data_IF_613017994253
#
_entry.id   IF_613017994253
#
_cell.length_a   1.000
_cell.length_b   1.000
_cell.length_c   1.000
_cell.angle_alpha   90.00
_cell.angle_beta   90.00
_cell.angle_gamma   90.00
#
_symmetry.space_group_name_H-M   'P 1'
#
loop_
_entity.id
_entity.type
_entity.pdbx_description
1 polymer ?
#
# COMPACT_ATOMS: atom_id res chain seq x y z
N UNK A 1 -4.94 17.45 -15.03
CA UNK A 1 -4.24 16.43 -14.11
C UNK A 1 -4.06 16.92 -12.61
N UNK A 2 -3.38 15.70 -11.89
CA UNK A 2 -3.24 16.30 -10.04
C UNK A 2 -2.72 17.95 -10.13
N UNK A 3 -1.93 18.64 -10.97
CA UNK A 3 -1.35 19.71 -10.50
C UNK A 3 -2.69 20.89 -10.98
N UNK A 4 -3.12 20.55 -11.35
CA UNK A 4 -4.59 21.48 -11.85
C UNK A 4 -5.62 21.16 -10.68
N UNK A 5 -5.22 20.33 -10.25
CA UNK A 5 -6.96 19.96 -9.30
C UNK A 5 -6.23 21.04 -7.90
N UNK A 6 -5.10 20.72 -7.95
CA UNK A 6 -4.11 20.88 -6.38
C UNK A 6 -4.34 22.72 -6.69
N UNK A 7 -4.00 22.88 -8.09
CA UNK A 7 -3.84 24.87 -8.11
C UNK A 7 -4.89 25.46 -7.96
N UNK A 8 -6.15 25.47 -8.26
CA UNK A 8 -7.17 25.33 -7.83
C UNK A 8 -7.43 26.10 -6.58
N UNK A 9 -7.02 24.93 -5.33
CA UNK A 9 -7.42 25.18 -4.25
C UNK A 9 -5.99 25.55 -3.40
N UNK A 10 -4.92 25.54 -3.79
CA UNK A 10 -3.71 26.32 -3.44
C UNK A 10 -3.34 27.80 -3.79
N UNK A 11 -4.35 28.20 -4.63
CA UNK A 11 -4.48 29.90 -4.83
C UNK A 11 -3.11 30.45 -5.76
N UNK A 12 -2.73 29.60 -6.30
CA UNK A 12 -1.18 29.70 -6.72
C UNK A 12 -0.77 28.66 -7.59
N UNK A 13 0.87 28.78 -8.05
CA UNK A 13 1.87 27.79 -8.31
C UNK A 13 2.05 26.68 -6.68
N UNK A 14 1.83 25.60 -7.23
CA UNK A 14 2.14 24.46 -6.20
C UNK A 14 4.11 24.55 -5.88
N UNK A 15 4.33 25.33 -5.09
CA UNK A 15 5.56 24.87 -5.03
C UNK A 15 5.88 23.27 -4.15
N UNK A 16 7.49 22.94 -4.25
CA UNK A 16 8.04 21.57 -3.48
C UNK A 16 7.02 21.00 -2.54
N UNK A 17 7.35 22.19 -1.18
CA UNK A 17 6.57 21.78 0.07
C UNK A 17 5.28 21.40 0.18
N UNK A 18 4.80 21.95 -0.84
CA UNK A 18 2.98 21.65 -0.80
C UNK A 18 2.89 20.41 -1.49
N UNK A 19 3.68 20.13 -2.56
CA UNK A 19 3.46 18.13 -2.98
C UNK A 19 3.78 18.06 -1.72
N UNK A 20 5.15 17.85 -1.60
CA UNK A 20 5.50 17.42 -0.16
C UNK A 20 5.15 17.23 0.56
N UNK A 21 3.98 18.23 1.40
CA UNK A 21 3.44 17.84 2.45
C UNK A 21 2.27 17.42 2.06
N UNK A 22 1.33 17.78 1.03
CA UNK A 22 0.07 16.73 0.57
C UNK A 22 0.20 15.23 0.49
N UNK A 23 1.76 14.80 0.01
CA UNK A 23 1.87 13.65 -0.40
C UNK A 23 2.16 12.82 1.15
N UNK A 24 2.64 13.78 1.95
CA UNK A 24 2.97 13.07 3.53
C UNK A 24 1.36 12.84 4.31
N UNK A 25 0.37 13.76 4.03
CA UNK A 25 -0.59 13.84 4.31
C UNK A 25 -1.54 12.54 3.91
N UNK A 26 -1.87 12.40 2.71
CA UNK A 26 -2.26 11.24 1.75
C UNK A 26 -1.81 9.97 1.99
N UNK A 27 -0.11 9.55 2.64
CA UNK A 27 0.35 8.30 2.50
C UNK A 27 0.21 8.33 3.70
N UNK A 28 -0.17 8.99 4.75
CA UNK A 28 0.15 8.67 6.16
C UNK A 28 -1.34 8.07 6.11
N UNK A 29 -3.00 8.89 5.76
CA UNK A 29 -3.98 8.16 5.60
C UNK A 29 -4.10 6.96 4.80
N UNK A 30 -3.82 6.46 4.01
CA UNK A 30 -3.12 5.06 3.41
C UNK A 30 -2.38 3.50 4.45
N UNK A 31 -1.19 4.14 4.71
CA UNK A 31 -0.47 3.52 5.21
C UNK A 31 -1.42 2.67 6.72
N UNK A 32 -1.46 4.04 7.51
CA UNK A 32 -1.42 4.02 8.61
C UNK A 32 -2.68 2.75 9.26
N UNK A 33 -4.10 2.96 8.40
CA UNK A 33 -5.28 1.65 8.61
C UNK A 33 -4.87 0.61 8.14
N UNK A 34 -4.28 0.26 7.08
CA UNK A 34 -3.91 -0.66 6.50
C UNK A 34 -2.72 -2.24 7.23
N UNK A 35 -1.88 -1.03 7.81
CA UNK A 35 -1.11 -1.93 8.36
C UNK A 35 -1.41 -2.10 9.39
N UNK A 36 -2.35 -1.51 10.52
CA UNK A 36 -2.80 -1.89 11.46
C UNK A 36 -3.86 -3.10 11.34
N UNK A 37 -4.78 -2.93 10.45
CA UNK A 37 -5.34 -3.95 9.79
C UNK A 37 -5.06 -5.50 9.85
N UNK A 38 -3.85 -5.40 9.41
CA UNK A 38 -2.97 -6.42 9.08
C UNK A 38 -2.26 -6.78 10.09
N UNK A 39 -1.43 -5.95 11.21
CA UNK A 39 -0.50 -6.99 11.54
C UNK A 39 -1.63 -7.09 13.38
N UNK A 40 -2.47 -6.17 13.61
CA UNK A 40 -2.84 -6.12 14.86
C UNK A 40 -4.00 -7.34 14.85
N UNK A 41 -4.73 -7.51 13.36
CA UNK A 41 -5.65 -8.16 13.19
C UNK A 41 -6.26 -9.04 12.21
N UNK A 42 -4.74 -8.82 11.83
CA UNK A 42 -4.85 -10.12 10.41
C UNK A 42 -5.59 -10.05 9.48
N UNK A 43 -6.41 -8.92 9.51
CA UNK A 43 -7.12 -8.88 7.86
C UNK A 43 -6.55 -7.77 6.79
N UNK A 44 -6.48 -8.54 5.97
CA UNK A 44 -5.79 -8.29 4.65
C UNK A 44 -6.76 -6.89 3.86
N UNK A 45 -6.63 -6.30 3.38
CA UNK A 45 -6.67 -5.37 2.77
C UNK A 45 -6.52 -5.48 1.07
N UNK A 46 -7.20 -5.14 0.01
CA UNK A 46 -6.74 -4.63 -1.63
C UNK A 46 -6.86 -3.44 -1.46
N UNK A 47 -5.95 -2.72 -1.18
CA UNK A 47 -5.95 -1.01 -1.12
C UNK A 47 -5.41 -0.41 -2.56
N UNK A 48 -5.73 -1.07 -3.47
CA UNK A 48 -5.02 -0.81 -4.74
C UNK A 48 -5.71 0.68 -5.18
N UNK A 49 -5.52 1.26 -6.23
CA UNK A 49 -6.23 2.70 -6.47
C UNK A 49 -7.65 2.61 -6.68
N UNK A 50 -8.49 1.60 -6.99
CA UNK A 50 -10.08 1.71 -7.63
C UNK A 50 -10.79 1.65 -6.40
N UNK A 51 -10.06 0.83 -5.01
CA UNK A 51 -10.41 0.48 -3.69
C UNK A 51 -10.34 1.72 -2.60
N UNK A 52 -9.34 2.64 -3.03
CA UNK A 52 -9.51 3.66 -2.10
C UNK A 52 -10.16 5.15 -2.85
N UNK A 53 -10.66 5.29 -1.85
CA UNK A 53 -11.63 7.09 -2.32
C UNK A 53 -10.97 8.01 -1.79
N UNK A 54 -10.62 9.30 -1.74
CA UNK A 54 -9.93 10.53 -1.07
C UNK A 54 -11.23 11.10 -0.83
N UNK A 55 -11.31 11.73 0.46
CA UNK A 55 -12.02 12.60 0.92
C UNK A 55 -10.87 13.68 1.48
N UNK A 56 -11.25 14.42 0.37
CA UNK A 56 -10.75 16.18 1.18
C UNK A 56 -11.86 17.18 1.19
N UNK A 57 -11.14 17.91 1.98
CA UNK A 57 -11.74 19.28 2.13
C UNK A 57 -10.50 19.99 1.41
N UNK A 58 -11.34 21.38 0.49
CA UNK A 58 -10.62 22.09 -0.44
C UNK A 58 -9.28 21.55 -1.16
N UNK A 59 -8.99 20.40 -1.73
CA UNK A 59 -7.89 19.46 -2.29
C UNK A 59 -7.01 19.08 -0.54
N UNK A 60 -6.94 19.46 0.14
CA UNK A 60 -6.31 18.86 1.20
C UNK A 60 -6.82 17.35 1.66
N UNK A 61 -5.94 16.47 1.71
CA UNK A 61 -6.77 14.92 1.94
C UNK A 61 -7.48 14.83 3.56
N UNK A 62 -8.24 14.45 3.81
CA UNK A 62 -8.73 14.72 5.46
C UNK A 62 -9.03 13.05 6.17
N UNK A 63 -9.16 11.89 4.93
CA UNK A 63 -9.51 10.49 4.88
C UNK A 63 -9.53 9.82 3.39
N UNK A 64 -8.75 8.41 3.80
CA UNK A 64 -8.59 7.60 2.71
C UNK A 64 -10.16 6.62 3.16
N UNK A 65 -11.32 6.78 2.42
CA UNK A 65 -11.89 5.53 2.38
C UNK A 65 -11.72 4.62 1.66
N UNK A 66 -11.71 2.92 2.52
CA UNK A 66 -11.47 1.80 1.66
C UNK A 66 -12.80 1.12 1.67
N UNK A 67 -12.86 0.58 0.00
CA UNK A 67 -14.03 -0.23 -0.10
C UNK A 67 -13.88 -1.91 -0.52
N UNK A 68 -14.97 -2.76 -0.91
CA UNK A 68 -14.94 -3.51 -1.31
C UNK A 68 -14.39 -4.91 -0.74
N UNK A 69 -15.40 -5.59 0.12
CA UNK A 69 -15.23 -6.27 1.06
C UNK A 69 -14.71 -7.76 0.49
N UNK A 70 -15.57 -7.98 -0.78
CA UNK A 70 -15.77 -9.34 -1.30
C UNK A 70 -13.59 -9.57 -1.72
N UNK A 71 -13.30 -8.52 -1.70
CA UNK A 71 -11.61 -8.51 -1.93
C UNK A 71 -11.10 -8.85 -0.84
N UNK A 72 -11.50 -8.37 0.38
CA UNK A 72 -10.85 -8.83 1.48
C UNK A 72 -10.38 -10.42 2.30
N UNK A 73 -9.38 -10.49 2.80
CA UNK A 73 -8.82 -11.83 3.08
C UNK A 73 -8.70 -12.01 4.66
N UNK A 74 -8.75 -13.10 5.05
CA UNK A 74 -8.10 -13.28 7.40
C UNK A 74 -6.99 -14.00 6.91
N UNK A 75 -6.14 -14.03 7.72
CA UNK A 75 -4.83 -14.36 8.21
C UNK A 75 -5.13 -15.92 8.66
N UNK A 76 -4.83 -17.07 8.19
CA UNK A 76 -4.95 -18.36 9.45
C UNK A 76 -4.58 -18.26 10.25
N UNK A 77 -3.49 -17.59 10.95
CA UNK A 77 -3.36 -17.00 11.90
C UNK A 77 -3.47 -16.56 13.15
N UNK A 78 -4.50 -15.47 12.80
CA UNK A 78 -4.87 -14.11 13.14
C UNK A 78 -5.99 -13.61 12.83
N UNK A 79 -6.68 -13.34 11.85
CA UNK A 79 -7.95 -12.92 11.34
C UNK A 79 -8.91 -13.82 11.44
N UNK A 80 -8.85 -15.14 11.30
CA UNK A 80 -9.68 -15.74 10.75
C UNK A 80 -10.55 -16.46 12.43
N UNK A 81 -9.30 -16.01 13.29
CA UNK A 81 -9.41 -16.33 14.88
C UNK A 81 -11.01 -14.92 15.54
N UNK A 82 -10.75 -14.19 14.44
CA UNK A 82 -12.10 -13.33 15.23
C UNK A 82 -13.83 -13.47 14.67
N UNK A 83 -13.86 -14.85 13.70
CA UNK A 83 -15.03 -15.21 13.43
C UNK A 83 -15.74 -16.13 14.43
N UNK A 84 -16.88 -15.43 14.78
CA UNK A 84 -17.34 -16.40 15.91
C UNK A 84 -18.25 -17.28 15.80
N UNK A 85 -18.93 -17.21 14.47
CA UNK A 85 -19.55 -17.40 13.77
C UNK A 85 -19.38 -19.00 12.70
N UNK A 86 -19.85 -20.30 12.91
CA UNK A 86 -19.35 -21.54 12.03
C UNK A 86 -19.71 -20.95 10.20
N UNK A 87 -18.67 -21.38 10.19
CA UNK A 87 -18.72 -21.08 8.61
C UNK A 87 -18.87 -22.24 7.84
N UNK A 88 -19.47 -22.08 7.14
CA UNK A 88 -19.58 -23.47 5.81
C UNK A 88 -17.82 -23.39 5.31
N UNK A 89 -17.10 -24.89 5.05
CA UNK A 89 -16.11 -24.80 4.50
C UNK A 89 -15.72 -24.47 3.37
N UNK A 90 -16.44 -23.81 2.37
CA UNK A 90 -15.86 -23.16 1.05
C UNK A 90 -15.78 -21.50 1.37
N UNK A 91 -17.03 -21.14 2.70
CA UNK A 91 -16.57 -20.13 2.85
C UNK A 91 -15.46 -19.45 3.76
N UNK A 92 -15.55 -20.31 4.38
CA UNK A 92 -13.91 -20.29 5.47
C UNK A 92 -12.72 -20.00 4.50
N UNK A 93 -12.76 -21.76 3.47
CA UNK A 93 -11.46 -21.22 2.09
C UNK A 93 -11.66 -20.02 1.35
N UNK A 94 -12.57 -19.27 1.24
CA UNK A 94 -12.66 -18.16 0.31
C UNK A 94 -11.99 -17.18 0.84
N UNK A 95 -12.15 -16.76 2.38
CA UNK A 95 -11.44 -15.96 3.39
C UNK A 95 -10.13 -16.14 3.80
N UNK A 96 -9.35 -17.11 3.67
CA UNK A 96 -8.78 -17.14 3.95
C UNK A 96 -7.29 -17.56 3.80
N UNK A 97 -6.44 -16.57 4.33
CA UNK A 97 -5.08 -16.37 3.54
C UNK A 97 -3.39 -16.79 4.57
N UNK A 98 -2.42 -17.23 3.96
CA UNK A 98 -1.21 -17.87 4.68
C UNK A 98 -1.31 -16.06 4.91
N UNK A 99 -0.42 -15.79 5.94
CA UNK A 99 0.34 -14.70 6.51
C UNK A 99 0.95 -14.00 5.75
N UNK A 100 1.48 -14.60 4.70
CA UNK A 100 2.33 -14.51 3.27
C UNK A 100 2.07 -13.70 2.50
N UNK A 101 0.94 -14.84 1.31
CA UNK A 101 0.03 -14.17 0.84
C UNK A 101 -0.62 -13.07 0.84
N UNK A 102 -1.25 -12.17 2.91
CA UNK A 102 -1.57 -11.42 3.07
C UNK A 102 -0.25 -10.41 2.45
N UNK A 103 0.55 -10.63 2.90
CA UNK A 103 1.62 -9.63 2.74
C UNK A 103 2.03 -9.07 1.67
N UNK A 104 2.40 -10.24 1.09
CA UNK A 104 2.71 -10.25 -0.82
C UNK A 104 1.44 -9.13 -1.29
N UNK A 105 0.04 -9.48 -0.97
CA UNK A 105 -1.27 -8.68 -1.29
C UNK A 105 -0.89 -7.13 -1.16
N UNK A 106 -0.58 -7.03 0.35
CA UNK A 106 -0.99 -5.53 1.19
C UNK A 106 0.62 -4.37 0.36
N UNK A 107 1.32 -5.18 0.12
CA UNK A 107 2.79 -4.73 -0.33
C UNK A 107 2.55 -4.10 -1.65
N UNK A 108 2.17 -5.13 -2.78
CA UNK A 108 2.16 -4.58 -3.83
C UNK A 108 0.30 -3.87 -4.07
N UNK A 109 -0.56 -3.49 -3.60
CA UNK A 109 -1.53 -2.83 -3.60
C UNK A 109 -0.82 -1.45 -3.39
N UNK A 110 -0.19 -1.16 -1.85
CA UNK A 110 -0.20 0.10 -1.38
C UNK A 110 0.87 0.50 -2.21
N UNK A 111 2.50 -0.20 -2.43
CA UNK A 111 3.42 0.66 -2.81
C UNK A 111 3.72 0.77 -3.94
N UNK A 112 3.24 -0.45 -5.24
CA UNK A 112 3.61 -0.29 -6.49
C UNK A 112 2.26 0.30 -6.94
N UNK A 113 1.17 -0.24 -6.37
CA UNK A 113 -0.22 -0.64 -7.67
C UNK A 113 -0.76 1.21 -6.78
N UNK A 114 -0.45 1.78 -5.49
CA UNK A 114 -0.94 2.74 -5.15
C UNK A 114 0.24 3.81 -4.78
N UNK A 115 1.04 3.94 -4.50
CA UNK A 115 1.78 5.17 -4.32
C UNK A 115 3.04 5.73 -4.93
N UNK A 116 3.22 4.07 -5.89
CA UNK A 116 4.16 4.26 -7.11
C UNK A 116 3.23 5.72 -8.36
N UNK A 117 2.19 5.44 -8.52
CA UNK A 117 1.25 6.19 -8.96
C UNK A 117 1.03 7.50 -8.71
N UNK A 118 0.88 7.68 -7.12
CA UNK A 118 0.56 9.07 -6.42
C UNK A 118 2.03 9.45 -6.38
N UNK A 119 3.78 9.26 -6.54
CA UNK A 119 4.60 9.73 -6.41
C UNK A 119 4.88 9.99 -7.64
N UNK A 120 4.73 9.35 -9.19
CA UNK A 120 4.76 9.36 -10.03
C UNK A 120 3.65 10.77 -10.60
N UNK A 121 2.49 10.23 -10.28
CA UNK A 121 2.00 11.87 -10.77
C UNK A 121 1.76 13.25 -10.12
N UNK A 122 2.63 13.12 -8.79
CA UNK A 122 2.86 14.33 -8.09
C UNK A 122 4.40 15.06 -8.54
N UNK A 123 5.18 13.82 -9.00
CA UNK A 123 6.19 14.43 -9.19
C UNK A 123 6.36 14.44 -11.11
N UNK A 124 5.95 14.48 -11.44
CA UNK A 124 5.54 13.99 -13.03
C UNK A 124 6.68 15.39 -13.78
N UNK A 125 7.13 16.48 -13.62
CA UNK A 125 7.68 17.36 -13.85
C UNK A 125 9.40 17.82 -12.84
N UNK A 126 8.87 17.13 -11.96
CA UNK A 126 9.65 17.76 -10.72
C UNK A 126 10.22 16.12 -10.29
N UNK A 127 11.16 15.47 -10.87
CA UNK A 127 11.28 13.89 -10.52
C UNK A 127 12.61 14.12 -9.15
N UNK A 128 13.14 15.19 -9.17
CA UNK A 128 13.88 15.05 -7.68
C UNK A 128 12.63 15.22 -6.71
N UNK A 129 11.56 14.98 -6.60
CA UNK A 129 10.42 14.77 -5.52
C UNK A 129 10.54 13.34 -5.11
N UNK A 130 11.14 12.61 -5.84
CA UNK A 130 10.36 11.47 -5.68
C UNK A 130 10.56 10.10 -4.77
N UNK A 131 12.47 10.64 -4.65
CA UNK A 131 13.25 10.13 -3.81
C UNK A 131 12.69 10.27 -2.60
N UNK A 132 12.69 11.98 -2.48
CA UNK A 132 11.99 12.80 -0.81
C UNK A 132 10.85 12.37 -0.61
N UNK A 133 9.77 12.20 -1.51
CA UNK A 133 8.39 10.94 -1.05
C UNK A 133 8.88 9.60 -0.42
N UNK A 134 9.46 9.18 -1.16
CA UNK A 134 9.87 7.30 -0.65
C UNK A 134 10.47 7.63 0.50
N UNK A 135 11.36 8.29 0.93
CA UNK A 135 12.25 9.06 2.44
C UNK A 135 10.54 9.09 3.34
N UNK A 136 9.79 9.73 3.05
CA UNK A 136 8.51 10.52 3.89
C UNK A 136 8.02 8.84 3.99
N UNK A 137 7.69 8.17 3.07
CA UNK A 137 6.81 6.58 3.28
C UNK A 137 7.46 5.90 3.98
N UNK A 138 9.41 5.54 4.01
CA UNK A 138 9.98 4.84 5.22
C UNK A 138 9.85 5.51 6.02
N UNK A 139 10.11 6.69 6.32
CA UNK A 139 9.86 7.29 7.83
C UNK A 139 8.19 6.88 8.36
N UNK A 140 7.63 7.27 7.53
CA UNK A 140 5.78 6.76 7.89
C UNK A 140 5.43 5.36 8.32
N UNK A 141 7.19 4.32 7.55
CA UNK A 141 6.59 3.36 8.47
C UNK A 141 7.18 2.63 9.42
N UNK A 142 8.42 3.18 9.60
CA UNK A 142 9.02 3.32 10.80
C UNK A 142 7.91 3.63 11.90
N UNK A 143 7.46 5.02 11.99
CA UNK A 143 6.34 5.42 12.77
C UNK A 143 5.40 4.86 13.05
N UNK A 144 4.65 3.87 11.87
CA UNK A 144 3.70 2.57 12.15
C UNK A 144 4.06 1.50 12.84
N UNK A 145 5.57 1.12 12.96
CA UNK A 145 6.11 0.37 13.68
C UNK A 145 6.43 0.16 14.46
N UNK A 146 6.53 1.48 15.45
CA UNK A 146 6.42 2.07 16.62
C UNK A 146 5.01 1.96 17.32
N UNK A 147 3.93 2.07 16.24
CA UNK A 147 2.55 1.63 17.27
C UNK A 147 2.00 0.67 17.24
N UNK A 148 2.38 -0.26 16.40
CA UNK A 148 1.84 -1.46 16.25
C UNK A 148 1.98 -2.48 17.37
N UNK A 149 1.21 -3.17 18.05
CA UNK A 149 1.44 -3.73 19.20
C UNK A 149 1.46 -5.36 19.00
N UNK A 150 1.57 -6.01 18.00
CA UNK A 150 2.22 -7.26 17.65
C UNK A 150 3.10 -7.11 16.78
N UNK A 151 4.04 -8.25 16.83
CA UNK A 151 5.30 -8.41 15.88
C UNK A 151 4.96 -8.19 14.60
N UNK A 152 5.74 -7.44 13.63
CA UNK A 152 5.87 -7.06 12.13
C UNK A 152 7.39 -7.03 11.60
N UNK A 153 7.56 -8.69 11.56
CA UNK A 153 8.86 -8.94 11.41
C UNK A 153 9.15 -8.57 9.59
N UNK A 154 7.79 -8.69 8.69
CA UNK A 154 7.85 -8.62 7.13
C UNK A 154 8.03 -6.95 7.42
N UNK A 155 7.44 -6.24 7.74
CA UNK A 155 7.52 -4.37 8.18
C UNK A 155 8.89 -4.12 8.56
N UNK A 156 9.99 -4.82 9.26
CA UNK A 156 11.02 -5.17 9.77
C UNK A 156 12.43 -5.15 8.73
N UNK A 157 11.84 -5.89 7.88
CA UNK A 157 12.25 -6.41 6.60
C UNK A 157 12.21 -5.47 5.22
N UNK A 158 11.06 -4.70 5.41
CA UNK A 158 10.62 -3.59 4.26
C UNK A 158 11.09 -2.71 4.28
N UNK A 159 11.10 -1.85 5.47
CA UNK A 159 11.72 -1.13 6.28
C UNK A 159 14.06 -1.40 6.06
N UNK A 160 14.18 -2.68 6.40
CA UNK A 160 15.68 -2.85 5.92
C UNK A 160 16.01 -3.12 4.63
N UNK A 161 14.96 -2.73 3.68
CA UNK A 161 15.00 -2.25 1.89
C UNK A 161 14.97 -3.88 1.46
N UNK A 162 14.39 -4.57 1.68
CA UNK A 162 13.81 -6.47 1.22
C UNK A 162 12.98 -5.75 0.17
N UNK A 163 13.40 -6.89 -1.09
CA UNK A 163 12.47 -6.40 -2.60
C UNK A 163 10.72 -7.03 -2.27
N UNK A 164 9.93 -5.97 -3.10
CA UNK A 164 8.79 -5.65 -2.98
C UNK A 164 7.85 -6.76 -3.59
N UNK A 165 7.15 -7.53 -3.20
CA UNK A 165 6.19 -8.49 -4.28
C UNK A 165 5.90 -7.42 -5.33
N UNK A 166 5.68 -8.04 -6.33
CA UNK A 166 5.37 -7.22 -7.74
C UNK A 166 3.57 -8.23 -8.65
N UNK A 167 2.46 -7.65 -8.59
CA UNK A 167 1.74 -8.70 -8.84
C UNK A 167 2.13 -8.32 -10.76
N UNK A 168 2.04 -9.80 -11.35
CA UNK A 168 2.32 -9.52 -13.20
C UNK A 168 1.20 -9.74 -13.79
N UNK A 169 0.30 -8.61 -13.95
CA UNK A 169 -0.87 -8.17 -14.54
C UNK A 169 -0.97 -9.06 -15.85
N UNK A 170 0.61 -9.02 -16.88
CA UNK A 170 0.75 -9.24 -18.49
C UNK A 170 0.61 -11.29 -17.99
N UNK A 171 1.88 -11.04 -17.30
CA UNK A 171 2.59 -12.56 -17.22
C UNK A 171 1.31 -13.67 -17.29
N UNK A 172 0.53 -12.77 -16.08
CA UNK A 172 -0.90 -13.79 -15.62
C UNK A 172 -1.92 -14.28 -17.00
N UNK A 173 -2.10 -13.32 -18.03
CA UNK A 173 -3.04 -13.18 -18.86
C UNK A 173 -2.37 -13.98 -19.64
N UNK A 174 -1.21 -14.11 -20.30
CA UNK A 174 -0.17 -15.43 -21.23
C UNK A 174 -0.25 -16.57 -20.48
N UNK A 175 0.02 -16.87 -19.35
CA UNK A 175 -0.53 -17.93 -18.35
C UNK A 175 -1.40 -18.71 -18.75
N UNK A 176 -2.41 -18.51 -18.87
CA UNK A 176 -3.86 -18.60 -18.80
C UNK A 176 -4.16 -19.71 -17.63
N UNK A 177 -3.77 -19.39 -16.35
CA UNK A 177 -4.36 -19.66 -14.89
C UNK A 177 -5.09 -19.11 -13.96
N UNK A 178 -5.75 -19.39 -13.33
CA UNK A 178 -6.36 -18.87 -12.46
C UNK A 178 -5.74 -17.24 -12.00
N UNK A 179 -6.35 -16.47 -11.38
CA UNK A 179 -5.81 -15.40 -10.99
C UNK A 179 -5.24 -15.89 -9.39
N UNK A 180 -5.70 -16.14 -8.65
CA UNK A 180 -5.10 -17.05 -7.21
C UNK A 180 -3.67 -17.84 -7.38
N UNK A 181 -3.06 -17.96 -8.93
CA UNK A 181 -1.86 -18.85 -8.74
C UNK A 181 -1.14 -17.34 -9.58
N UNK A 182 -1.68 -16.04 -9.47
CA UNK A 182 -1.29 -14.90 -10.11
C UNK A 182 0.47 -15.25 -9.56
N UNK A 183 1.37 -14.83 -10.01
CA UNK A 183 2.46 -14.85 -10.19
C UNK A 183 3.18 -13.58 -9.61
N UNK A 184 3.58 -13.46 -8.51
CA UNK A 184 5.09 -12.17 -8.33
C UNK A 184 5.90 -12.10 -9.04
N UNK A 185 6.38 -11.28 -9.26
CA UNK A 185 8.08 -11.05 -8.99
C UNK A 185 8.36 -10.12 -8.29
N UNK A 186 9.82 -9.90 -8.06
CA UNK A 186 9.89 -9.11 -6.78
C UNK A 186 10.62 -7.69 -7.47
N UNK A 187 10.33 -6.53 -6.97
CA UNK A 187 11.17 -5.42 -7.01
C UNK A 187 12.04 -5.12 -6.15
N UNK A 188 13.06 -4.19 -6.36
CA UNK A 188 14.09 -3.45 -5.52
C UNK A 188 13.20 -2.58 -4.63
N UNK A 189 13.52 -2.17 -2.93
CA UNK A 189 12.96 -0.89 -2.07
C UNK A 189 13.50 0.03 -3.08
N UNK A 190 12.57 1.10 -3.10
CA UNK A 190 13.12 2.45 -3.60
C UNK A 190 14.04 3.39 -2.64
N UNK A 191 13.81 2.65 -0.97
CA UNK A 191 14.99 3.26 -0.40
C UNK A 191 16.43 2.23 -0.05
N UNK A 192 16.13 1.11 -1.19
CA UNK A 192 17.60 0.04 -0.93
C UNK A 192 18.54 1.07 -1.69
N UNK A 193 19.89 0.87 -0.98
CA UNK A 193 21.07 1.47 -1.03
C UNK A 193 20.97 0.81 -2.71
N UNK A 194 21.37 1.48 -4.00
CA UNK A 194 21.72 0.55 -5.13
C UNK A 194 22.83 -0.29 -5.21
N UNK A 195 22.97 -1.58 -5.21
CA UNK A 195 24.06 -1.66 -5.63
C UNK A 195 25.14 -1.53 -6.66
N UNK A 196 26.22 -0.75 -6.25
CA UNK A 196 27.07 -0.28 -6.78
C UNK A 196 28.01 -1.28 -7.65
N UNK A 197 27.74 -1.27 -9.02
CA UNK A 197 28.39 -2.50 -9.70
C UNK A 197 29.73 -1.66 -9.77
N UNK A 198 31.13 -1.92 -9.40
CA UNK A 198 32.39 -1.22 -9.74
C UNK A 198 32.81 -1.85 -10.92
#
# INVERSE_FOLDING_TARGET
>A
MVHDFLERFNGGELEDPHLLDWFDEYQALLLRPVMALFFNHGIVMEPHLQNAVLIHDNGRPQQLLLRDFEGVKLTDELGIKAIQVRLHPRIRQSLLYTREQGWNRITYCLLINNLSEAVLALSWERPHLAPLMWQRVERQLQRIRDELVLPAPELDALIAGQSIACKTNLKVRLAAKADREANYVRLASPWAKEARYA
#
